data_IF_537755282244
#
_entry.id   IF_537755282244
#
_cell.length_a   1.000
_cell.length_b   1.000
_cell.length_c   1.000
_cell.angle_alpha   90.00
_cell.angle_beta   90.00
_cell.angle_gamma   90.00
#
_symmetry.space_group_name_H-M   'P 1'
#
loop_
_entity.id
_entity.type
_entity.pdbx_description
1 polymer ?
#
# COMPACT_ATOMS: atom_id res chain seq x y z
N UNK A 1 -37.30 19.35 30.22
CA UNK A 1 -35.62 19.35 30.65
C UNK A 1 -35.40 17.62 30.35
N UNK A 2 -36.03 16.74 30.09
CA UNK A 2 -35.49 15.17 29.58
C UNK A 2 -35.13 14.84 28.36
N UNK A 3 -35.56 15.67 27.33
CA UNK A 3 -35.27 15.54 25.68
C UNK A 3 -33.55 16.45 25.24
N UNK A 4 -33.20 16.90 26.22
CA UNK A 4 -31.78 17.74 26.45
C UNK A 4 -30.57 16.59 26.47
N UNK A 5 -31.00 15.86 27.44
CA UNK A 5 -30.51 14.30 28.19
C UNK A 5 -30.30 13.10 27.29
N UNK A 6 -31.12 13.12 26.67
CA UNK A 6 -31.15 12.09 25.41
C UNK A 6 -30.45 12.42 24.44
N UNK A 7 -30.30 13.50 23.68
CA UNK A 7 -29.36 13.74 23.08
C UNK A 7 -27.78 13.96 23.34
N UNK A 8 -27.67 14.62 24.18
CA UNK A 8 -26.12 14.26 24.99
C UNK A 8 -25.92 12.96 25.35
N UNK A 9 -26.65 11.91 25.53
CA UNK A 9 -26.34 10.53 25.59
C UNK A 9 -25.72 9.83 24.43
N UNK A 10 -26.92 10.28 23.43
CA UNK A 10 -26.79 9.66 21.80
C UNK A 10 -25.36 10.34 20.91
N UNK A 11 -25.12 11.75 21.55
CA UNK A 11 -23.38 11.99 21.28
C UNK A 11 -22.73 11.38 21.82
N UNK A 12 -22.78 10.99 22.97
CA UNK A 12 -21.28 10.45 24.27
C UNK A 12 -21.45 8.80 23.42
N UNK A 13 -22.90 8.46 23.28
CA UNK A 13 -23.03 6.85 22.48
C UNK A 13 -22.33 7.12 21.20
N UNK A 14 -22.46 7.79 20.18
CA UNK A 14 -21.39 7.77 18.95
C UNK A 14 -20.26 8.23 19.10
N UNK A 15 -19.48 8.92 20.37
CA UNK A 15 -18.11 9.32 20.43
C UNK A 15 -17.64 7.85 21.13
N UNK A 16 -18.20 7.03 21.94
CA UNK A 16 -18.00 5.88 22.19
C UNK A 16 -17.72 4.99 21.35
N UNK A 17 -18.97 4.57 20.09
CA UNK A 17 -18.62 3.76 19.27
C UNK A 17 -17.60 3.83 17.96
N UNK A 18 -17.33 5.03 17.80
CA UNK A 18 -16.98 5.62 17.03
C UNK A 18 -14.74 5.29 17.44
N UNK A 19 -14.64 5.21 18.77
CA UNK A 19 -13.17 5.08 19.26
C UNK A 19 -13.13 3.38 19.26
N UNK A 20 -14.17 2.14 18.70
CA UNK A 20 -13.96 0.95 19.06
C UNK A 20 -14.20 0.73 17.83
N UNK A 21 -14.68 1.16 17.05
CA UNK A 21 -14.59 0.64 15.87
C UNK A 21 -13.19 1.17 14.85
N UNK A 22 -11.98 1.64 15.11
CA UNK A 22 -10.93 1.66 14.73
C UNK A 22 -10.12 0.41 14.75
N UNK A 23 -10.47 -0.34 13.80
CA UNK A 23 -9.13 -1.51 13.11
C UNK A 23 -8.49 -1.07 12.29
N UNK A 24 -7.51 -1.24 13.26
CA UNK A 24 -5.84 -1.19 12.79
C UNK A 24 -5.68 -2.54 11.72
N UNK A 25 -5.93 -2.02 10.60
CA UNK A 25 -4.95 -3.06 9.51
C UNK A 25 -3.96 -3.39 10.20
N UNK A 26 -3.41 -4.37 10.95
CA UNK A 26 -2.44 -4.52 10.90
C UNK A 26 -1.54 -5.31 9.92
N UNK A 27 -0.39 -4.44 9.35
CA UNK A 27 0.31 -4.92 8.11
C UNK A 27 1.11 -6.19 8.70
N UNK A 28 0.66 -7.55 8.05
CA UNK A 28 1.17 -9.02 8.36
C UNK A 28 3.07 -8.55 8.89
N UNK A 29 3.10 -8.90 9.95
CA UNK A 29 4.55 -9.28 10.45
C UNK A 29 5.51 -9.63 9.86
N UNK A 30 5.54 -10.22 8.70
CA UNK A 30 6.21 -10.60 7.84
C UNK A 30 6.29 -10.53 6.24
N UNK A 31 6.72 -9.77 5.54
CA UNK A 31 6.31 -9.45 4.26
C UNK A 31 6.17 -10.86 3.30
N UNK A 32 5.95 -11.02 2.50
CA UNK A 32 5.71 -12.17 1.06
C UNK A 32 6.63 -11.67 0.85
N UNK A 33 7.69 -13.14 -0.26
CA UNK A 33 8.75 -12.53 -0.40
C UNK A 33 8.73 -13.11 -1.93
N UNK A 34 8.38 -12.21 -3.16
CA UNK A 34 8.71 -12.95 -4.29
C UNK A 34 9.86 -12.77 -5.10
N UNK A 35 11.07 -13.56 -5.13
CA UNK A 35 12.36 -13.66 -5.66
C UNK A 35 12.21 -14.37 -7.28
N UNK A 36 12.22 -13.58 -8.68
CA UNK A 36 12.32 -13.37 -9.76
C UNK A 36 13.66 -13.71 -10.15
N UNK A 37 14.20 -14.21 -11.10
CA UNK A 37 15.45 -14.90 -11.58
C UNK A 37 15.09 -14.89 -13.16
N UNK A 38 15.65 -13.81 -14.55
CA UNK A 38 15.51 -14.60 -15.58
C UNK A 38 16.76 -14.79 -16.28
N UNK A 39 16.85 -15.74 -16.79
CA UNK A 39 18.25 -16.73 -17.57
C UNK A 39 18.70 -15.50 -18.64
N UNK A 40 19.88 -15.27 -19.01
CA UNK A 40 20.53 -14.44 -20.02
C UNK A 40 19.75 -12.95 -20.36
N UNK A 41 18.77 -11.87 -19.48
CA UNK A 41 18.43 -10.76 -19.40
C UNK A 41 19.43 -9.97 -18.89
N UNK A 42 19.86 -9.12 -20.19
CA UNK A 42 20.96 -8.09 -20.04
C UNK A 42 19.86 -6.87 -19.61
N UNK A 43 20.64 -5.82 -18.84
CA UNK A 43 20.49 -4.82 -18.39
C UNK A 43 19.99 -3.63 -19.70
N UNK A 44 19.13 -4.48 -20.76
CA UNK A 44 18.75 -3.63 -21.72
C UNK A 44 17.32 -3.43 -21.58
N UNK A 45 16.33 -3.17 -20.98
CA UNK A 45 15.41 -2.74 -20.31
C UNK A 45 15.09 -1.17 -20.54
N UNK A 46 13.76 -0.89 -21.08
CA UNK A 46 13.79 0.58 -21.16
C UNK A 46 13.13 1.06 -19.57
N UNK A 47 13.32 0.58 -18.68
CA UNK A 47 13.83 1.15 -16.83
C UNK A 47 15.36 1.29 -16.73
N UNK A 48 16.16 0.83 -18.15
CA UNK A 48 17.67 1.34 -17.53
C UNK A 48 17.77 2.10 -19.24
N UNK A 49 17.52 2.68 -19.71
CA UNK A 49 17.44 3.49 -20.22
C UNK A 49 17.47 3.04 -21.96
N UNK A 50 17.28 2.32 -22.14
CA UNK A 50 17.52 1.56 -23.33
C UNK A 50 15.19 1.65 -23.92
N UNK A 51 15.23 2.96 -24.88
CA UNK A 51 13.71 3.41 -25.10
C UNK A 51 13.01 2.75 -26.04
N UNK A 52 13.69 1.97 -27.12
CA UNK A 52 13.37 0.78 -27.81
C UNK A 52 12.96 -0.51 -27.20
N UNK A 53 12.95 -0.88 -25.58
CA UNK A 53 12.49 -2.60 -25.31
C UNK A 53 11.10 -2.08 -25.04
N UNK A 54 10.00 -2.97 -25.13
CA UNK A 54 8.83 -2.72 -24.29
C UNK A 54 8.29 -3.87 -23.09
N UNK A 55 8.80 -3.43 -22.38
CA UNK A 55 8.84 -3.89 -21.16
C UNK A 55 7.80 -2.93 -19.78
N UNK A 56 6.60 -3.11 -20.23
CA UNK A 56 5.40 -2.21 -19.08
C UNK A 56 5.46 -2.61 -17.46
N UNK A 57 5.50 -3.73 -17.56
CA UNK A 57 5.76 -4.97 -16.29
C UNK A 57 6.90 -4.00 -15.34
N UNK A 58 8.16 -4.57 -16.07
CA UNK A 58 9.01 -4.02 -15.56
C UNK A 58 9.78 -2.73 -14.60
N UNK A 59 8.99 -1.61 -15.98
CA UNK A 59 9.27 -0.17 -15.61
C UNK A 59 8.15 0.05 -14.54
N UNK A 60 6.89 -0.18 -14.32
CA UNK A 60 5.85 -0.29 -13.25
C UNK A 60 6.53 -0.71 -12.26
N UNK A 61 7.60 -1.87 -12.19
CA UNK A 61 8.16 -1.91 -10.75
C UNK A 61 9.87 -1.19 -10.56
N UNK A 62 10.26 -0.80 -11.60
CA UNK A 62 11.22 -0.09 -11.19
C UNK A 62 10.47 1.23 -10.79
N UNK A 63 9.15 1.70 -11.44
CA UNK A 63 8.42 3.30 -10.60
C UNK A 63 8.25 3.03 -9.19
N UNK A 64 7.66 1.84 -8.81
CA UNK A 64 7.26 1.61 -7.47
C UNK A 64 8.52 1.02 -6.24
N UNK A 65 9.22 0.91 -6.83
CA UNK A 65 10.65 0.43 -6.06
C UNK A 65 11.90 0.89 -6.44
N UNK A 66 13.06 0.02 -6.22
CA UNK A 66 14.16 0.65 -6.31
C UNK A 66 15.00 0.00 -7.44
N UNK A 67 15.70 1.07 -8.47
CA UNK A 67 16.75 0.32 -9.56
C UNK A 67 17.86 0.45 -9.54
N UNK A 68 18.03 -0.64 -8.87
CA UNK A 68 20.04 -1.08 -8.64
C UNK A 68 20.77 -1.18 -10.32
N UNK A 69 21.57 0.52 -10.39
CA UNK A 69 22.33 0.49 -11.28
C UNK A 69 24.25 0.16 -11.50
N UNK A 70 24.69 -0.33 -10.22
CA UNK A 70 25.91 -0.72 -10.08
C UNK A 70 26.11 -1.79 -8.86
#
# INVERSE_FOLDING_TARGET
MPRFLSVLYWMLFGFITCNLVSERVQAEERPNVLFIAVDDLRPEIHGYGVSKMITPNFDRLADRGVRFER
#
